data_IF_513346888672
#
_entry.id   IF_513346888672
#
_cell.length_a   1.000
_cell.length_b   1.000
_cell.length_c   1.000
_cell.angle_alpha   90.00
_cell.angle_beta   90.00
_cell.angle_gamma   90.00
#
_symmetry.space_group_name_H-M   'P 1'
#
loop_
_entity.id
_entity.type
_entity.pdbx_description
1 polymer ?
#
# COMPACT_ATOMS: atom_id res chain seq x y z
N UNK A 1 -60.44 -27.54 26.74
CA UNK A 1 -59.93 -27.88 25.58
C UNK A 1 -58.58 -27.08 25.95
N UNK A 2 -57.08 -27.85 26.04
CA UNK A 2 -55.82 -26.80 26.01
C UNK A 2 -55.42 -27.18 24.67
N UNK A 3 -54.77 -25.96 24.74
CA UNK A 3 -53.50 -25.59 24.08
C UNK A 3 -52.45 -26.34 22.94
N UNK A 4 -52.50 -25.79 22.30
CA UNK A 4 -51.02 -25.94 21.32
C UNK A 4 -50.76 -24.89 20.68
N UNK A 5 -49.54 -23.71 21.60
CA UNK A 5 -48.81 -23.31 20.37
C UNK A 5 -47.51 -23.84 20.33
N UNK A 6 -47.28 -23.98 18.70
CA UNK A 6 -45.87 -24.43 18.67
C UNK A 6 -45.18 -23.14 18.74
N UNK A 7 -43.59 -23.29 19.42
CA UNK A 7 -42.79 -22.16 19.64
C UNK A 7 -41.53 -23.11 18.16
N UNK A 8 -41.58 -21.97 17.15
CA UNK A 8 -40.42 -21.87 16.66
C UNK A 8 -38.99 -21.39 17.32
N UNK A 9 -38.36 -22.48 17.39
CA UNK A 9 -36.27 -21.86 18.14
C UNK A 9 -35.55 -21.61 16.84
N UNK A 10 -35.95 -20.45 16.41
CA UNK A 10 -34.85 -20.04 15.44
C UNK A 10 -33.23 -19.80 15.95
N UNK A 11 -32.15 -20.87 16.04
CA UNK A 11 -31.05 -20.87 15.69
C UNK A 11 -30.34 -19.83 14.55
N UNK A 12 -30.40 -18.72 14.94
CA UNK A 12 -29.02 -17.55 14.82
C UNK A 12 -28.02 -18.30 15.24
N UNK A 13 -27.11 -18.63 14.03
CA UNK A 13 -25.70 -18.76 14.34
C UNK A 13 -25.33 -17.79 13.69
N UNK A 14 -24.88 -16.90 14.95
CA UNK A 14 -24.18 -15.26 14.38
C UNK A 14 -22.79 -15.78 14.22
N UNK A 15 -22.26 -15.75 12.42
CA UNK A 15 -21.28 -15.63 11.89
C UNK A 15 -20.42 -14.37 12.61
N UNK A 16 -19.72 -14.39 13.25
CA UNK A 16 -19.07 -13.12 13.63
C UNK A 16 -18.42 -12.91 12.48
N UNK A 17 -18.66 -12.28 11.32
CA UNK A 17 -17.38 -11.64 10.98
C UNK A 17 -15.99 -11.43 11.62
N UNK A 18 -14.92 -11.63 11.61
CA UNK A 18 -14.31 -11.42 12.75
C UNK A 18 -13.48 -10.42 12.36
N UNK A 19 -14.33 -9.16 12.50
CA UNK A 19 -13.52 -7.68 12.83
C UNK A 19 -11.79 -7.95 13.29
N UNK A 20 -11.07 -7.85 12.73
CA UNK A 20 -9.39 -7.55 12.86
C UNK A 20 -9.72 -6.75 14.21
N UNK A 21 -8.78 -7.88 15.34
CA UNK A 21 -8.78 -7.16 16.63
C UNK A 21 -7.64 -6.08 16.33
N UNK A 22 -7.74 -4.97 16.79
CA UNK A 22 -6.69 -3.88 16.67
C UNK A 22 -6.28 -4.19 17.75
N UNK A 23 -4.91 -4.70 16.94
CA UNK A 23 -3.45 -5.04 17.98
C UNK A 23 -3.00 -4.01 18.65
N UNK A 24 -2.46 -4.07 19.81
CA UNK A 24 -1.41 -3.40 20.49
C UNK A 24 -0.39 -3.28 20.03
N UNK A 25 -0.09 -4.80 19.61
CA UNK A 25 1.36 -5.42 19.90
C UNK A 25 1.71 -5.00 18.05
N UNK A 26 2.91 -4.55 17.59
CA UNK A 26 3.46 -4.81 16.39
C UNK A 26 4.00 -6.19 15.89
N UNK A 27 4.58 -6.90 17.07
CA UNK A 27 4.80 -8.59 16.63
C UNK A 27 3.68 -9.52 16.43
N UNK A 28 2.14 -8.77 16.26
CA UNK A 28 1.39 -10.09 15.84
C UNK A 28 0.96 -9.34 14.88
N UNK A 29 1.21 -8.56 14.10
CA UNK A 29 1.06 -8.24 12.84
C UNK A 29 1.43 -9.01 11.67
N UNK A 30 0.56 -9.06 10.72
CA UNK A 30 0.55 -10.40 9.59
C UNK A 30 1.43 -9.43 8.54
N UNK A 31 2.35 -9.48 7.89
CA UNK A 31 2.90 -8.83 6.93
C UNK A 31 2.78 -9.73 5.54
N UNK A 32 1.71 -9.95 4.99
CA UNK A 32 1.85 -10.78 3.74
C UNK A 32 1.78 -10.14 2.74
N UNK A 33 2.15 -11.05 1.90
CA UNK A 33 2.98 -10.82 0.36
C UNK A 33 2.70 -11.75 -0.36
N UNK A 34 2.10 -13.14 -0.13
CA UNK A 34 1.28 -14.00 -0.74
C UNK A 34 0.63 -13.51 -2.58
N UNK A 35 0.25 -12.56 -2.46
CA UNK A 35 -0.53 -12.07 -3.43
C UNK A 35 0.17 -11.59 -4.56
N UNK A 36 1.47 -11.31 -4.29
CA UNK A 36 2.17 -11.01 -5.25
C UNK A 36 2.87 -12.35 -5.95
N UNK A 37 2.74 -13.69 -5.23
CA UNK A 37 3.16 -14.58 -6.29
C UNK A 37 2.06 -14.66 -6.76
N UNK A 38 0.77 -14.51 -6.50
CA UNK A 38 -0.76 -15.09 -7.05
C UNK A 38 -0.25 -14.56 -8.23
N UNK A 39 -0.31 -13.14 -8.22
CA UNK A 39 -0.60 -11.93 -8.93
C UNK A 39 0.73 -12.60 -10.35
N UNK A 40 2.05 -12.88 -10.23
CA UNK A 40 3.01 -13.81 -10.90
C UNK A 40 2.42 -14.61 -11.81
N UNK A 41 1.61 -15.69 -11.02
CA UNK A 41 1.46 -17.02 -11.48
C UNK A 41 0.40 -16.78 -12.67
N UNK A 42 -0.43 -15.64 -12.01
CA UNK A 42 -1.71 -15.42 -13.11
C UNK A 42 -1.06 -14.69 -14.80
N UNK A 43 0.12 -13.69 -14.22
CA UNK A 43 0.76 -13.11 -15.40
C UNK A 43 1.21 -13.61 -16.06
N UNK A 44 2.24 -14.99 -15.80
CA UNK A 44 2.74 -16.07 -16.46
C UNK A 44 1.92 -16.72 -17.52
N UNK A 45 0.39 -16.74 -17.03
CA UNK A 45 -0.44 -17.36 -18.09
C UNK A 45 -0.67 -16.58 -19.02
N UNK A 46 -1.15 -15.18 -18.79
CA UNK A 46 -1.37 -13.84 -19.65
C UNK A 46 -0.79 -14.17 -21.41
N UNK A 47 0.72 -14.96 -21.17
CA UNK A 47 1.69 -14.96 -22.05
C UNK A 47 1.25 -16.10 -23.00
N UNK A 48 0.48 -16.72 -22.41
CA UNK A 48 0.05 -18.27 -22.64
C UNK A 48 -1.60 -18.28 -23.82
N UNK A 49 -2.20 -17.13 -23.44
CA UNK A 49 -3.48 -16.38 -23.62
C UNK A 49 -3.64 -16.13 -25.46
N UNK A 50 -4.25 -16.23 -26.45
CA UNK A 50 -4.86 -15.88 -27.29
C UNK A 50 -5.54 -14.48 -27.48
N UNK A 51 -6.53 -14.40 -26.22
CA UNK A 51 -7.88 -13.61 -26.18
C UNK A 51 -7.63 -12.60 -25.10
N UNK A 52 -8.47 -11.70 -25.01
CA UNK A 52 -8.90 -10.60 -24.06
C UNK A 52 -9.86 -11.57 -22.54
N UNK A 53 -10.41 -12.37 -23.09
CA UNK A 53 -11.49 -13.43 -22.28
C UNK A 53 -10.57 -13.97 -21.43
N UNK A 54 -9.78 -14.76 -22.21
CA UNK A 54 -8.78 -15.71 -22.13
C UNK A 54 -7.93 -14.97 -20.79
N UNK A 55 -7.57 -13.56 -21.14
CA UNK A 55 -6.59 -12.73 -19.72
C UNK A 55 -7.42 -12.66 -18.60
N UNK A 56 -8.70 -12.39 -19.05
CA UNK A 56 -9.68 -11.73 -17.83
C UNK A 56 -9.83 -12.73 -17.14
N UNK A 57 -10.28 -14.30 -17.24
CA UNK A 57 -10.15 -15.58 -16.68
C UNK A 57 -9.01 -15.81 -15.98
N UNK A 58 -7.84 -15.83 -16.86
CA UNK A 58 -6.81 -16.30 -15.81
C UNK A 58 -6.37 -15.07 -14.65
N UNK A 59 -6.60 -14.14 -14.60
CA UNK A 59 -7.04 -12.97 -13.49
C UNK A 59 -7.75 -13.72 -12.69
N UNK A 60 -8.87 -14.02 -13.24
CA UNK A 60 -9.86 -14.39 -12.00
C UNK A 60 -9.85 -15.26 -11.11
N UNK A 61 -9.30 -16.62 -12.27
CA UNK A 61 -9.07 -17.53 -11.41
C UNK A 61 -8.07 -17.74 -10.43
N UNK A 62 -6.83 -17.15 -10.75
CA UNK A 62 -5.25 -17.37 -10.44
C UNK A 62 -5.04 -16.13 -9.52
N UNK A 63 -5.52 -14.92 -9.52
CA UNK A 63 -5.19 -14.10 -8.65
C UNK A 63 -6.54 -13.19 -7.64
N UNK A 64 -7.84 -13.07 -8.58
CA UNK A 64 -9.11 -12.44 -7.76
C UNK A 64 -9.61 -13.60 -6.77
N UNK A 65 -9.77 -14.87 -7.23
CA UNK A 65 -10.07 -16.26 -6.95
C UNK A 65 -9.62 -16.43 -5.29
N UNK A 66 -8.15 -16.71 -5.17
CA UNK A 66 -7.26 -16.68 -4.23
C UNK A 66 -6.89 -15.77 -3.22
N UNK A 67 -7.94 -14.73 -3.47
CA UNK A 67 -7.02 -13.25 -3.40
C UNK A 67 -7.50 -13.78 -1.34
N UNK A 68 -6.19 -13.06 -0.70
CA UNK A 68 -6.19 -12.82 0.88
C UNK A 68 -7.19 -11.90 0.84
N UNK A 69 -7.44 -12.23 2.23
CA UNK A 69 -8.44 -10.87 2.95
C UNK A 69 -8.04 -9.46 2.66
N UNK A 70 -6.84 -9.47 2.75
CA UNK A 70 -6.45 -7.32 1.98
C UNK A 70 -6.82 -7.35 0.62
N UNK A 71 -6.21 -8.67 0.16
CA UNK A 71 -6.44 -8.00 -1.62
C UNK A 71 -7.91 -8.26 -1.79
N UNK A 72 -8.93 -8.71 -1.00
CA UNK A 72 -10.52 -9.14 -1.28
C UNK A 72 -10.96 -7.26 -1.09
N UNK A 73 -10.39 -6.61 -0.15
CA UNK A 73 -10.50 -5.42 0.26
C UNK A 73 -9.80 -4.42 -1.23
N UNK A 74 -9.18 -4.60 -1.38
CA UNK A 74 -7.99 -3.77 -2.03
C UNK A 74 -8.70 -4.16 -3.44
N UNK A 75 -9.24 -5.02 -3.94
CA UNK A 75 -10.11 -4.74 -5.00
C UNK A 75 -11.29 -3.98 -5.00
N UNK A 76 -12.50 -4.12 -4.17
CA UNK A 76 -13.46 -3.45 -3.88
C UNK A 76 -12.94 -1.97 -3.57
N UNK A 77 -11.98 -1.55 -3.07
CA UNK A 77 -11.42 -0.10 -2.50
C UNK A 77 -10.63 0.88 -4.07
N UNK A 78 -9.92 -0.64 -4.88
CA UNK A 78 -9.11 -0.05 -6.10
C UNK A 78 -8.91 -0.48 -7.35
N UNK A 79 -8.92 -1.96 -7.55
CA UNK A 79 -8.74 -2.48 -8.51
C UNK A 79 -10.06 -2.51 -9.45
N UNK A 80 -11.06 -3.71 -8.66
CA UNK A 80 -12.66 -3.11 -9.38
C UNK A 80 -12.64 -4.81 -9.80
N UNK A 81 -12.66 -5.20 -10.69
CA UNK A 81 -12.72 -6.50 -11.77
C UNK A 81 -11.28 -6.58 -12.16
N UNK A 82 -11.65 -8.05 -12.82
CA UNK A 82 -10.33 -8.45 -13.48
C UNK A 82 -10.43 -7.77 -14.94
N UNK A 83 -10.70 -7.75 -15.19
CA UNK A 83 -11.52 -6.88 -16.89
C UNK A 83 -10.71 -5.48 -16.74
N UNK A 84 -10.95 -4.45 -15.48
CA UNK A 84 -10.09 -3.73 -15.35
C UNK A 84 -8.64 -3.70 -15.17
N UNK A 85 -8.16 -4.63 -14.37
CA UNK A 85 -6.61 -4.93 -14.71
C UNK A 85 -6.11 -5.04 -15.52
N UNK A 86 -6.76 -6.36 -16.45
CA UNK A 86 -6.06 -6.45 -18.16
C UNK A 86 -6.06 -4.93 -18.66
N UNK A 87 -7.15 -4.22 -18.43
CA UNK A 87 -7.03 -2.94 -19.14
C UNK A 87 -5.42 -2.04 -18.93
N UNK A 88 -5.41 -2.15 -17.57
CA UNK A 88 -4.03 -1.67 -16.53
C UNK A 88 -3.01 -2.27 -17.61
N UNK A 89 -2.78 -3.72 -17.45
CA UNK A 89 -1.85 -4.48 -17.86
C UNK A 89 -1.14 -4.22 -19.34
N UNK A 90 -2.62 -4.07 -20.58
CA UNK A 90 -2.33 -3.88 -21.62
C UNK A 90 -2.30 -2.35 -21.96
N UNK A 91 -1.89 -1.39 -20.90
CA UNK A 91 -1.59 -0.22 -21.34
C UNK A 91 -0.01 -0.13 -20.87
N UNK A 92 0.48 -1.02 -19.78
CA UNK A 92 1.46 -0.52 -19.34
C UNK A 92 2.52 -1.78 -18.73
N UNK A 93 2.84 -2.36 -20.32
CA UNK A 93 2.97 -4.12 -20.40
C UNK A 93 4.64 -3.61 -19.82
N UNK A 94 5.25 -3.01 -20.68
CA UNK A 94 7.16 -3.25 -19.90
C UNK A 94 7.16 -2.65 -18.89
N UNK A 95 6.35 -1.76 -18.09
CA UNK A 95 6.35 -1.13 -16.77
C UNK A 95 6.30 -2.10 -15.48
N UNK A 96 4.98 -3.19 -15.92
CA UNK A 96 4.79 -4.73 -15.41
C UNK A 96 5.78 -5.23 -15.34
N UNK A 97 6.02 -6.07 -16.62
CA UNK A 97 7.11 -6.87 -16.52
C UNK A 97 8.42 -6.03 -16.05
N UNK A 98 9.15 -5.32 -16.35
CA UNK A 98 10.69 -4.56 -15.39
C UNK A 98 10.46 -4.51 -13.52
N UNK A 99 9.19 -4.32 -13.24
CA UNK A 99 8.89 -4.25 -11.49
C UNK A 99 8.52 -6.02 -10.67
N UNK A 100 8.60 -6.91 -11.97
CA UNK A 100 8.36 -7.98 -11.31
C UNK A 100 9.63 -8.76 -10.22
N UNK A 101 11.10 -8.54 -10.67
CA UNK A 101 11.93 -8.84 -9.57
C UNK A 101 11.94 -8.10 -8.37
N UNK A 102 11.74 -6.90 -8.44
CA UNK A 102 11.54 -6.16 -6.95
C UNK A 102 10.51 -6.19 -6.56
N UNK A 103 9.60 -6.54 -7.10
CA UNK A 103 7.69 -6.95 -6.31
C UNK A 103 8.39 -8.21 -5.59
N UNK A 104 8.69 -9.21 -5.98
CA UNK A 104 8.76 -10.44 -5.44
C UNK A 104 10.10 -10.24 -3.82
N UNK A 105 11.10 -9.18 -3.87
CA UNK A 105 11.98 -9.03 -2.70
C UNK A 105 11.15 -8.39 -1.40
N UNK A 106 10.00 -8.19 -2.00
CA UNK A 106 9.06 -6.69 -0.87
C UNK A 106 9.28 -8.39 0.90
N UNK A 107 8.91 -9.38 0.54
CA UNK A 107 9.04 -9.88 1.77
C UNK A 107 10.06 -10.06 2.47
N UNK A 108 11.68 -9.40 1.73
CA UNK A 108 12.51 -9.41 2.61
C UNK A 108 12.46 -8.23 3.43
N UNK A 109 11.28 -7.54 3.20
CA UNK A 109 11.92 -6.02 3.53
C UNK A 109 10.85 -6.36 5.50
N UNK A 110 9.94 -7.59 4.95
CA UNK A 110 9.13 -7.29 6.74
C UNK A 110 9.96 -7.50 8.05
N UNK A 111 10.83 -7.82 8.56
CA UNK A 111 11.98 -7.24 9.65
C UNK A 111 12.32 -5.67 9.45
N UNK A 112 12.58 -4.74 8.65
CA UNK A 112 12.66 -3.64 8.81
C UNK A 112 11.44 -3.04 8.63
N UNK A 113 10.14 -3.07 7.99
CA UNK A 113 8.80 -2.87 8.41
C UNK A 113 8.37 -3.33 9.99
N UNK A 114 8.66 -4.44 10.35
CA UNK A 114 8.54 -4.33 11.78
C UNK A 114 9.27 -3.86 12.68
N UNK A 115 10.82 -3.60 12.51
CA UNK A 115 11.60 -2.44 13.57
C UNK A 115 10.71 -1.09 13.24
N UNK A 116 10.11 -0.59 11.94
CA UNK A 116 9.47 0.61 12.05
C UNK A 116 8.23 0.40 12.36
N UNK A 117 7.29 -0.40 12.60
CA UNK A 117 6.26 -0.50 13.29
C UNK A 117 6.50 -0.48 14.91
N UNK A 118 7.60 -0.95 15.51
CA UNK A 118 8.00 -0.76 16.87
C UNK A 118 8.43 0.55 17.22
N UNK A 119 9.44 1.41 16.29
CA UNK A 119 9.63 2.69 16.00
C UNK A 119 8.47 3.58 16.46
N UNK A 120 7.32 3.19 15.38
CA UNK A 120 5.82 4.13 15.66
C UNK A 120 5.32 3.66 17.15
N UNK A 121 5.15 2.61 17.52
CA UNK A 121 4.97 2.47 19.22
C UNK A 121 6.07 3.02 20.39
N UNK A 122 7.08 3.32 19.66
CA UNK A 122 7.38 4.46 20.56
C UNK A 122 7.43 6.06 20.91
N UNK A 123 7.04 6.35 19.63
CA UNK A 123 6.34 7.30 19.38
C UNK A 123 5.00 7.63 19.80
N UNK A 124 3.95 6.55 19.53
CA UNK A 124 2.83 6.32 20.30
C UNK A 124 2.66 4.95 20.58
N UNK A 125 2.18 5.17 21.94
CA UNK A 125 2.14 4.00 22.77
C UNK A 125 0.44 3.12 22.51
N UNK A 126 0.00 4.14 22.58
CA UNK A 126 -1.49 3.40 22.06
C UNK A 126 -2.10 2.90 20.46
N UNK A 127 -1.10 3.04 20.05
CA UNK A 127 -1.24 2.82 18.92
C UNK A 127 -1.92 1.25 18.22
N UNK A 128 -2.64 1.50 16.74
CA UNK A 128 -3.36 -0.04 16.82
C UNK A 128 -2.94 -0.25 15.57
N UNK A 129 -2.29 -1.41 15.30
CA UNK A 129 -1.61 -2.46 14.45
C UNK A 129 -2.35 -3.37 13.66
N UNK A 130 -2.95 -2.70 12.54
CA UNK A 130 -3.83 -3.91 11.84
C UNK A 130 -2.68 -4.44 10.57
N UNK A 131 -3.05 -5.51 10.08
CA UNK A 131 -2.01 -6.53 9.24
C UNK A 131 -1.67 -5.67 7.98
N UNK A 132 -0.65 -5.66 7.35
CA UNK A 132 -0.36 -5.13 6.19
C UNK A 132 -0.48 -6.42 5.37
N UNK A 133 -0.83 -5.82 3.56
CA UNK A 133 -0.71 -6.53 2.95
C UNK A 133 -0.21 -5.92 1.38
N UNK A 134 0.89 -6.76 0.72
CA UNK A 134 1.24 -6.45 -0.02
C UNK A 134 0.65 -7.02 -1.48
N UNK A 135 0.22 -6.19 -2.50
CA UNK A 135 -0.43 -6.52 -3.86
C UNK A 135 -0.54 -5.83 -5.11
N UNK A 136 -0.66 -6.51 -5.92
CA UNK A 136 -0.47 -5.60 -7.49
C UNK A 136 -1.84 -5.17 -8.00
N UNK A 137 -1.99 -3.75 -8.00
CA UNK A 137 -2.82 -2.98 -8.40
C UNK A 137 -3.13 -2.85 -10.18
N UNK A 138 -3.92 -1.51 -10.14
CA UNK A 138 -4.06 -1.33 -11.62
C UNK A 138 -3.35 -0.31 -11.46
N UNK A 139 -2.30 0.41 -10.82
CA UNK A 139 -1.46 1.52 -10.70
C UNK A 139 -2.44 2.54 -9.64
N UNK A 140 -3.36 2.30 -8.69
CA UNK A 140 -4.43 3.45 -8.44
C UNK A 140 -4.28 3.52 -7.25
N UNK A 141 -3.50 3.15 -6.26
CA UNK A 141 -3.47 3.46 -5.06
C UNK A 141 -1.30 3.00 -4.75
N UNK A 142 -0.48 4.23 -4.42
CA UNK A 142 0.39 3.73 -3.32
C UNK A 142 0.58 2.85 -2.23
N UNK A 143 -0.28 3.47 -1.15
CA UNK A 143 -1.23 2.61 0.11
C UNK A 143 -2.83 3.38 -0.41
N UNK A 144 -3.25 2.42 0.85
CA UNK A 144 -4.87 2.68 1.69
C UNK A 144 -4.47 1.88 2.64
N UNK A 145 -6.11 2.37 3.45
CA UNK A 145 -6.62 1.39 4.54
C UNK A 145 -7.90 1.34 4.64
N UNK A 146 -8.54 -0.10 5.45
CA UNK A 146 -9.96 0.43 5.82
C UNK A 146 -9.46 -0.17 7.31
N UNK A 147 -10.67 -0.91 8.30
CA UNK A 147 -10.88 -0.61 9.21
C UNK A 147 -10.36 -2.51 9.26
N UNK A 148 -10.05 -3.14 8.06
CA UNK A 148 -9.00 -4.60 8.42
C UNK A 148 -7.76 -4.64 7.83
N UNK A 149 -7.05 -3.79 7.51
CA UNK A 149 -5.69 -3.84 7.36
C UNK A 149 -4.68 -2.59 6.12
N UNK A 150 -3.94 -1.91 6.36
CA UNK A 150 -3.45 -1.28 5.33
C UNK A 150 -2.73 -2.07 4.12
N UNK A 151 -3.13 -1.21 2.82
CA UNK A 151 -2.92 -1.98 1.51
C UNK A 151 -1.32 -0.88 0.85
N UNK A 152 -0.98 -1.85 0.13
CA UNK A 152 0.24 -1.58 -0.15
C UNK A 152 0.46 -1.08 -1.55
N UNK A 153 -0.09 -1.42 -2.53
CA UNK A 153 0.25 -1.36 -4.05
C UNK A 153 1.80 -1.27 -4.47
N UNK A 154 2.75 -2.33 -4.86
CA UNK A 154 3.46 -2.91 -4.67
C UNK A 154 4.22 -2.76 -6.51
N UNK A 155 3.24 -2.54 -7.08
CA UNK A 155 3.44 -1.80 -8.54
C UNK A 155 4.30 -0.48 -8.24
N UNK A 156 3.67 0.45 -7.32
CA UNK A 156 4.10 1.63 -7.01
C UNK A 156 5.28 2.07 -5.84
N UNK A 157 5.62 0.97 -5.80
CA UNK A 157 6.96 0.88 -4.58
C UNK A 157 7.97 0.05 -4.94
N UNK A 158 8.09 -0.62 -6.13
CA UNK A 158 8.90 -1.68 -6.87
C UNK A 158 9.62 -1.10 -8.19
N UNK A 159 9.27 0.21 -8.30
CA UNK A 159 10.57 0.62 -9.65
C UNK A 159 12.34 0.74 -9.53
N UNK A 160 13.03 0.65 -10.36
CA UNK A 160 14.42 1.26 -9.85
C UNK A 160 15.34 1.97 -11.10
N UNK A 161 15.96 1.84 -11.59
CA UNK A 161 16.65 2.82 -12.75
C UNK A 161 16.82 1.99 -13.85
N UNK A 162 15.96 1.05 -13.63
CA UNK A 162 15.77 0.08 -15.06
C UNK A 162 14.39 -0.28 -15.59
N UNK A 163 13.71 0.52 -14.84
CA UNK A 163 12.43 0.17 -14.84
C UNK A 163 12.11 1.60 -16.01
N UNK A 164 11.13 1.12 -16.85
CA UNK A 164 10.70 1.69 -18.23
C UNK A 164 9.58 2.93 -17.59
N UNK A 165 9.55 4.00 -17.18
CA UNK A 165 8.72 4.87 -17.41
C UNK A 165 7.80 5.95 -18.50
N UNK A 166 7.76 5.26 -19.61
CA UNK A 166 7.44 5.51 -20.97
C UNK A 166 6.09 5.79 -21.38
N UNK A 167 5.64 4.67 -20.89
CA UNK A 167 4.29 3.79 -20.87
C UNK A 167 3.42 4.44 -19.40
N UNK A 168 3.82 4.97 -18.36
CA UNK A 168 3.22 5.85 -17.14
C UNK A 168 2.90 7.47 -17.92
N UNK A 169 1.56 7.87 -17.20
CA UNK A 169 0.55 9.20 -17.53
C UNK A 169 1.81 10.31 -16.77
N UNK A 170 2.29 11.18 -17.13
CA UNK A 170 2.59 12.11 -16.34
C UNK A 170 3.04 12.61 -15.16
N UNK A 171 1.66 12.33 -14.32
CA UNK A 171 1.79 12.03 -12.82
C UNK A 171 2.57 11.44 -12.18
N UNK A 172 2.59 10.01 -13.33
CA UNK A 172 2.84 8.98 -12.18
C UNK A 172 4.32 8.77 -11.92
N UNK A 173 4.93 9.03 -12.83
CA UNK A 173 6.48 9.22 -13.02
C UNK A 173 6.95 9.88 -11.75
N UNK A 174 6.48 10.68 -11.24
CA UNK A 174 6.96 11.51 -10.06
C UNK A 174 6.40 10.75 -8.77
N UNK A 175 5.87 9.72 -8.42
CA UNK A 175 4.90 9.15 -7.99
C UNK A 175 5.82 7.33 -7.66
N UNK A 176 6.61 7.09 -8.56
CA UNK A 176 6.84 5.79 -9.04
C UNK A 176 8.49 5.59 -8.33
N UNK A 177 8.32 4.92 -7.04
CA UNK A 177 9.33 4.62 -5.74
C UNK A 177 10.06 3.25 -5.75
N UNK A 178 10.83 3.25 -5.51
CA UNK A 178 11.92 2.37 -5.23
C UNK A 178 11.35 1.51 -3.60
N UNK A 179 12.05 0.18 -3.37
CA UNK A 179 11.94 -0.61 -2.40
C UNK A 179 12.12 -0.11 -1.45
N UNK A 180 13.00 0.34 -1.13
CA UNK A 180 13.60 1.44 0.26
C UNK A 180 12.54 2.09 0.91
N UNK A 181 11.44 3.03 -0.17
CA UNK A 181 10.66 3.56 0.57
C UNK A 181 9.68 2.89 1.49
N UNK A 182 9.41 1.40 1.42
CA UNK A 182 8.30 0.62 1.84
C UNK A 182 8.05 0.91 3.07
N UNK A 183 9.17 1.15 4.00
CA UNK A 183 8.73 1.19 5.28
C UNK A 183 7.99 2.35 5.98
N UNK A 184 8.39 3.61 5.03
CA UNK A 184 8.00 4.73 5.52
C UNK A 184 6.30 4.79 4.77
N UNK A 185 6.17 4.15 3.96
CA UNK A 185 4.78 4.40 3.35
C UNK A 185 3.74 3.23 4.18
N UNK A 186 4.49 2.46 4.73
CA UNK A 186 3.56 1.56 5.79
C UNK A 186 3.36 2.20 6.89
N UNK A 187 4.77 2.80 7.35
CA UNK A 187 4.33 3.88 8.88
C UNK A 187 3.38 4.72 8.77
N UNK A 188 3.69 5.61 7.52
CA UNK A 188 2.34 6.42 6.66
C UNK A 188 0.98 6.29 6.98
N UNK A 189 0.49 5.25 6.08
CA UNK A 189 -0.90 4.41 6.09
C UNK A 189 -1.37 4.22 7.26
N UNK A 190 -0.04 3.66 8.43
CA UNK A 190 -0.47 3.35 9.79
C UNK A 190 -0.94 4.63 10.51
N UNK A 191 -0.28 5.72 10.44
CA UNK A 191 -0.35 6.60 11.05
C UNK A 191 -2.07 7.45 10.73
N UNK A 192 -2.34 7.48 9.11
CA UNK A 192 -3.75 7.23 8.95
C UNK A 192 -4.60 7.08 9.48
N UNK A 193 -4.26 4.82 9.97
CA UNK A 193 -5.28 4.22 10.69
C UNK A 193 -5.42 4.44 12.21
N UNK A 194 -4.40 5.73 12.55
CA UNK A 194 -4.72 6.30 13.76
C UNK A 194 -5.69 7.21 13.64
N UNK A 195 -5.84 8.45 12.83
CA UNK A 195 -6.74 9.44 12.53
C UNK A 195 -7.73 9.29 12.41
N UNK A 196 -8.49 10.15 13.56
CA UNK A 196 -9.89 10.22 13.37
C UNK A 196 -10.10 11.36 12.85
N UNK A 197 -10.11 11.70 11.77
CA UNK A 197 -10.24 13.62 11.18
C UNK A 197 -11.47 13.47 10.83
N UNK A 198 -12.10 14.35 10.77
CA UNK A 198 -13.13 14.83 10.04
C UNK A 198 -12.93 14.84 9.14
N UNK A 199 -13.31 13.92 7.57
CA UNK A 199 -12.95 14.38 6.25
C UNK A 199 -13.60 16.03 5.84
N UNK A 200 -12.74 16.70 4.98
CA UNK A 200 -12.60 18.46 5.22
C UNK A 200 -11.73 18.44 3.92
N UNK A 201 -11.97 19.38 3.11
CA UNK A 201 -11.11 19.63 1.49
C UNK A 201 -10.23 20.99 1.76
N UNK A 202 -10.68 21.46 3.56
CA UNK A 202 -9.62 22.80 3.34
C UNK A 202 -8.01 22.58 3.16
N UNK A 203 -7.41 23.40 3.26
CA UNK A 203 -5.72 22.76 3.05
C UNK A 203 -5.49 22.91 4.77
N UNK A 204 -5.83 23.17 5.68
CA UNK A 204 -5.29 22.44 6.80
C UNK A 204 -5.21 21.36 7.65
N UNK A 205 -7.06 20.85 7.02
CA UNK A 205 -7.46 19.46 7.57
C UNK A 205 -6.34 18.60 5.98
N UNK A 206 -5.94 19.10 5.37
CA UNK A 206 -4.99 18.12 4.51
C UNK A 206 -3.34 18.50 4.73
N UNK A 207 -2.96 19.65 5.36
CA UNK A 207 -1.48 19.41 6.54
C UNK A 207 -1.81 18.23 7.46
N UNK A 208 -2.90 18.59 8.21
CA UNK A 208 -3.10 17.75 9.56
C UNK A 208 -3.57 16.29 8.75
N UNK A 209 -3.72 15.80 7.98
CA UNK A 209 -4.10 14.48 7.59
C UNK A 209 -2.57 13.97 7.42
N UNK A 210 -1.77 14.41 5.76
CA UNK A 210 -1.14 13.66 4.94
C UNK A 210 0.48 14.62 5.87
N UNK A 211 0.19 15.93 6.56
CA UNK A 211 1.71 16.26 6.83
C UNK A 211 2.42 16.02 8.12
N UNK A 212 1.21 15.18 9.13
CA UNK A 212 1.01 14.50 10.18
C UNK A 212 1.62 12.65 9.40
N UNK A 213 0.88 12.35 8.77
CA UNK A 213 1.36 10.97 8.85
C UNK A 213 2.97 11.11 7.79
N UNK A 214 3.22 12.08 7.50
CA UNK A 214 4.53 12.44 6.62
C UNK A 214 5.64 12.72 7.94
N UNK A 215 5.32 13.63 8.52
CA UNK A 215 6.07 14.17 9.73
C UNK A 215 6.60 12.52 10.72
N UNK A 216 5.57 12.38 11.34
CA UNK A 216 5.46 10.79 12.00
C UNK A 216 6.24 9.41 11.26
N UNK A 217 5.77 9.13 10.31
CA UNK A 217 6.96 8.84 9.43
C UNK A 217 8.16 8.86 9.53
N UNK A 218 8.51 10.55 9.25
CA UNK A 218 10.22 10.91 8.87
C UNK A 218 10.35 10.27 10.31
N UNK A 219 9.82 10.99 11.75
CA UNK A 219 10.39 10.63 12.55
C UNK A 219 10.84 9.16 13.31
N UNK A 220 9.67 8.50 13.01
CA UNK A 220 9.55 6.66 13.35
C UNK A 220 11.11 6.39 12.50
N UNK A 221 11.08 6.34 11.06
CA UNK A 221 11.50 6.19 9.97
C UNK A 221 12.91 6.35 8.95
N UNK A 222 12.70 7.48 9.19
CA UNK A 222 13.23 8.66 8.57
C UNK A 222 13.08 9.05 7.17
N UNK A 223 11.96 8.28 6.64
CA UNK A 223 10.67 9.19 5.56
C UNK A 223 11.31 10.11 5.20
N UNK A 224 11.83 9.69 3.95
CA UNK A 224 11.33 10.92 2.39
C UNK A 224 10.74 10.78 1.40
N UNK A 225 9.85 9.50 1.34
CA UNK A 225 9.36 8.99 0.37
C UNK A 225 8.87 9.62 -0.64
N UNK A 226 8.32 11.11 -0.84
CA UNK A 226 7.82 12.04 -1.47
C UNK A 226 9.33 13.26 -1.68
N UNK A 227 10.35 13.45 -0.69
CA UNK A 227 11.16 14.31 -0.84
C UNK A 227 11.41 15.38 -1.42
N UNK A 228 11.64 15.01 -3.02
CA UNK A 228 12.62 15.75 -3.85
C UNK A 228 11.10 16.33 -4.61
N UNK A 229 10.32 15.50 -5.06
CA UNK A 229 8.86 16.13 -5.13
C UNK A 229 7.63 16.86 -4.71
N UNK A 230 7.72 16.46 -3.65
CA UNK A 230 6.85 17.42 -3.29
C UNK A 230 7.18 18.28 -2.40
N UNK A 231 8.42 18.34 -1.28
CA UNK A 231 9.07 19.05 -0.14
C UNK A 231 10.15 20.03 -0.62
N UNK A 232 9.55 20.73 -2.30
CA UNK A 232 10.19 21.77 -2.86
C UNK A 232 9.98 23.30 -2.35
N UNK A 233 8.96 23.19 -1.11
CA UNK A 233 8.82 24.21 -0.40
C UNK A 233 8.77 24.61 1.44
N UNK A 234 9.65 23.41 1.72
CA UNK A 234 10.17 23.72 3.33
C UNK A 234 11.07 23.74 3.68
N UNK A 235 12.18 23.74 3.45
CA UNK A 235 13.74 23.12 3.74
C UNK A 235 14.39 23.43 2.71
N UNK A 236 15.37 24.53 2.01
CA UNK A 236 16.53 24.01 1.08
C UNK A 236 17.74 23.37 0.75
N UNK A 237 17.72 24.02 2.64
CA UNK A 237 19.44 22.96 3.09
C UNK A 237 18.85 21.58 3.64
N UNK A 238 18.08 21.07 3.62
CA UNK A 238 17.91 19.69 3.27
C UNK A 238 17.23 19.94 2.13
N UNK A 239 16.22 20.08 1.19
CA UNK A 239 16.42 19.69 0.11
C UNK A 239 18.08 19.26 -0.64
N UNK A 240 18.75 20.37 -0.50
CA UNK A 240 19.83 20.24 -1.05
C UNK A 240 20.90 18.91 -0.50
N UNK A 241 21.07 18.80 0.96
CA UNK A 241 21.93 17.67 1.69
C UNK A 241 21.13 16.06 0.84
N UNK A 242 19.67 16.10 -0.12
CA UNK A 242 19.13 15.18 0.09
C UNK A 242 19.42 14.70 -1.75
N UNK A 243 19.28 16.02 -2.35
CA UNK A 243 20.23 15.85 -4.09
C UNK A 243 21.45 15.37 -3.91
N UNK A 244 21.90 15.08 -3.66
CA UNK A 244 23.27 14.71 -3.76
C UNK A 244 24.31 15.68 -3.93
N UNK A 245 23.80 16.61 -4.20
CA UNK A 245 25.21 18.23 -4.19
C UNK A 245 25.69 18.35 -3.14
N UNK A 246 27.10 18.08 -3.43
CA UNK A 246 28.25 18.28 -2.02
C UNK A 246 27.75 19.97 -1.62
N UNK A 247 27.62 20.26 -0.51
CA UNK A 247 27.30 21.33 -0.05
C UNK A 247 29.05 21.91 0.26
N UNK A 248 28.95 22.40 -0.76
CA UNK A 248 30.52 23.43 -0.90
C UNK A 248 30.38 24.97 -0.41
N UNK A 249 31.24 24.56 0.91
CA UNK A 249 31.06 26.09 1.16
C UNK A 249 30.23 26.78 1.53
N UNK A 250 30.10 27.25 2.64
CA UNK A 250 30.09 28.42 3.54
C UNK A 250 31.34 29.38 3.59
N UNK A 251 31.61 30.00 2.49
CA UNK A 251 32.42 31.38 2.71
C UNK A 251 31.70 32.31 2.78
N UNK A 252 32.06 33.47 3.89
CA UNK A 252 32.26 34.85 3.66
C UNK A 252 32.00 36.19 2.83
N UNK A 253 30.76 36.24 3.03
CA UNK A 253 30.80 37.92 3.25
C UNK A 253 29.35 38.58 3.56
N UNK A 254 29.54 39.43 4.16
CA UNK A 254 28.21 40.60 4.93
C UNK A 254 26.99 40.72 4.33
#
# INVERSE_FOLDING_TARGET
MRSALTLWLLLVLATSGAAQRRSADPDSVRIVTSDIDNFWRAYDRLARHSTHEDSVRALAEQYFKPASPGLSEFIRLRIGNPDSLVGALGTLPRYYAAIRPNTLRIHQMTPIIRDGLHRFQALYPEAAFPDVYFLIGRFSSMGTLSDSGLYIGAEMVSSDSSTPTDELPGWARGVTLRSEVIPCIVVHELVHYQQDNARSRTLLASVLNEGVADFLGDLAVGCQATGSVVYGYGDPARAAALAGVPTGEARDRL
#
